data_IF_591328379914
#
_entry.id   IF_591328379914
#
_cell.length_a   1.000
_cell.length_b   1.000
_cell.length_c   1.000
_cell.angle_alpha   90.00
_cell.angle_beta   90.00
_cell.angle_gamma   90.00
#
_symmetry.space_group_name_H-M   'P 1'
#
loop_
_entity.id
_entity.type
_entity.pdbx_description
1 polymer ?
#
# COMPACT_ATOMS: atom_id res chain seq x y z
N UNK A 1 58.57 -7.83 17.91
CA UNK A 1 56.96 -8.58 18.20
C UNK A 1 55.90 -8.37 18.92
N UNK A 2 55.70 -7.22 19.21
CA UNK A 2 54.54 -6.25 19.54
C UNK A 2 53.75 -6.08 17.97
N UNK A 3 54.55 -5.92 17.27
CA UNK A 3 54.49 -5.65 15.56
C UNK A 3 53.86 -6.86 14.91
N UNK A 4 54.03 -7.72 14.99
CA UNK A 4 53.65 -9.10 14.54
C UNK A 4 51.73 -9.62 15.28
N UNK A 5 51.82 -9.12 16.65
CA UNK A 5 50.41 -9.63 17.22
C UNK A 5 49.62 -8.23 16.41
N UNK A 6 49.71 -7.12 16.44
CA UNK A 6 48.93 -6.01 16.34
C UNK A 6 48.21 -6.72 14.55
N UNK A 7 49.52 -7.06 13.62
CA UNK A 7 48.82 -7.48 11.81
C UNK A 7 48.06 -8.75 12.27
N UNK A 8 48.20 -9.39 12.95
CA UNK A 8 47.43 -10.36 12.99
C UNK A 8 46.14 -10.18 13.59
N UNK A 9 45.94 -9.25 14.13
CA UNK A 9 44.94 -9.14 15.25
C UNK A 9 43.69 -8.46 13.92
N UNK A 10 44.46 -7.71 12.97
CA UNK A 10 43.56 -6.79 12.28
C UNK A 10 43.18 -7.43 11.54
N UNK A 11 43.98 -8.75 10.65
CA UNK A 11 43.61 -9.33 9.73
C UNK A 11 42.00 -10.02 10.38
N UNK A 12 42.27 -10.79 11.18
CA UNK A 12 41.24 -11.62 12.10
C UNK A 12 39.81 -10.94 11.92
N UNK A 13 40.20 -9.58 12.45
CA UNK A 13 38.65 -8.76 12.66
C UNK A 13 38.46 -8.01 11.33
N UNK A 14 38.91 -8.29 9.91
CA UNK A 14 38.56 -7.62 9.04
C UNK A 14 38.12 -8.94 8.38
N UNK A 15 38.32 -10.42 8.50
CA UNK A 15 37.21 -11.35 8.09
C UNK A 15 35.98 -11.42 8.83
N UNK A 16 35.85 -11.08 10.19
CA UNK A 16 34.52 -11.18 10.90
C UNK A 16 33.56 -10.02 10.44
N UNK A 17 34.02 -9.26 10.42
CA UNK A 17 33.51 -7.90 9.58
C UNK A 17 32.78 -7.91 8.11
N UNK A 18 33.66 -8.40 6.94
CA UNK A 18 33.12 -8.72 6.03
C UNK A 18 32.00 -9.74 6.38
N UNK A 19 31.98 -11.07 6.85
CA UNK A 19 30.80 -11.50 7.30
C UNK A 19 29.44 -11.24 7.60
N UNK A 20 29.85 -10.32 8.53
CA UNK A 20 28.65 -8.73 9.53
C UNK A 20 28.17 -8.58 7.93
N UNK A 21 28.91 -7.92 7.03
CA UNK A 21 28.74 -6.94 6.21
C UNK A 21 27.55 -7.74 5.05
N UNK A 22 27.96 -8.78 4.77
CA UNK A 22 27.16 -10.00 3.70
C UNK A 22 25.83 -10.35 4.85
N UNK A 23 25.79 -10.47 5.47
CA UNK A 23 24.38 -10.90 6.56
C UNK A 23 23.46 -9.60 6.55
N UNK A 24 24.04 -8.62 6.62
CA UNK A 24 23.21 -7.29 6.98
C UNK A 24 22.78 -6.87 5.58
N UNK A 25 23.22 -7.26 4.61
CA UNK A 25 23.37 -7.09 3.19
C UNK A 25 21.75 -8.10 2.70
N UNK A 26 21.90 -8.92 3.28
CA UNK A 26 21.24 -9.73 2.62
C UNK A 26 19.84 -9.84 4.17
N UNK A 27 19.77 -9.19 4.53
CA UNK A 27 18.69 -8.58 5.74
C UNK A 27 17.92 -7.63 5.61
N UNK A 28 18.76 -6.57 4.81
CA UNK A 28 17.99 -5.31 3.88
C UNK A 28 17.51 -5.72 3.05
N UNK A 29 17.59 -6.31 1.93
CA UNK A 29 17.34 -7.34 0.60
C UNK A 29 15.73 -8.10 1.13
N UNK A 30 15.78 -8.40 2.03
CA UNK A 30 14.93 -9.31 2.25
C UNK A 30 13.55 -8.39 2.76
N UNK A 31 13.97 -7.48 3.38
CA UNK A 31 13.08 -6.37 3.98
C UNK A 31 12.83 -5.56 2.85
N UNK A 32 13.42 -5.17 2.07
CA UNK A 32 12.56 -4.60 0.64
C UNK A 32 11.96 -5.22 0.20
N UNK A 33 11.87 -6.70 0.31
CA UNK A 33 11.16 -7.45 -0.62
C UNK A 33 9.80 -7.75 -0.01
N UNK A 34 9.75 -7.44 1.33
CA UNK A 34 8.44 -7.68 2.48
C UNK A 34 7.72 -6.84 2.54
N UNK A 35 8.16 -5.30 2.40
CA UNK A 35 7.57 -3.79 2.00
C UNK A 35 7.32 -3.87 0.99
N UNK A 36 7.54 -4.60 -0.49
CA UNK A 36 6.84 -4.31 -1.67
C UNK A 36 5.68 -5.14 -1.86
N UNK A 37 6.45 -6.15 -1.21
CA UNK A 37 5.08 -7.43 -0.89
C UNK A 37 3.44 -7.03 -0.01
N UNK A 38 3.62 -5.92 1.46
CA UNK A 38 2.77 -5.43 1.41
C UNK A 38 2.72 -4.35 1.18
N UNK A 39 2.98 -3.50 -0.10
CA UNK A 39 2.44 -2.47 -0.89
C UNK A 39 1.31 -3.00 -1.87
N UNK A 40 1.95 -4.06 -2.36
CA UNK A 40 1.28 -4.52 -3.82
C UNK A 40 -0.26 -5.28 -2.92
N UNK A 41 -0.15 -5.93 -2.05
CA UNK A 41 -0.99 -6.31 -1.16
C UNK A 41 -2.13 -5.13 -0.58
N UNK A 42 -1.97 -4.42 -0.44
CA UNK A 42 -2.44 -3.02 -0.27
C UNK A 42 -2.95 -2.37 -2.00
N UNK A 43 -2.15 -2.58 -2.72
CA UNK A 43 -2.44 -1.60 -3.82
C UNK A 43 -3.48 -2.84 -5.12
N UNK A 44 -3.87 -4.05 -4.56
CA UNK A 44 -4.72 -4.87 -4.61
C UNK A 44 -6.02 -5.06 -3.87
N UNK A 45 -5.98 -4.26 -2.69
CA UNK A 45 -6.94 -4.29 -1.63
C UNK A 45 -8.51 -3.82 -2.41
N UNK A 46 -9.68 -4.06 -2.32
CA UNK A 46 -10.51 -3.41 -2.63
C UNK A 46 -11.10 -2.47 -1.88
N UNK A 47 -11.78 -1.34 -1.99
CA UNK A 47 -12.01 -0.55 -0.72
C UNK A 47 -13.13 -0.09 -1.74
N UNK A 48 -14.56 -0.22 -0.63
CA UNK A 48 -16.17 -0.06 -1.15
C UNK A 48 -16.65 0.90 -0.05
N UNK A 49 -17.60 1.93 -0.86
CA UNK A 49 -18.09 2.91 0.17
C UNK A 49 -19.68 2.86 -0.69
N UNK A 50 -20.95 2.93 0.19
CA UNK A 50 -21.75 3.09 -0.26
C UNK A 50 -22.86 4.26 0.40
N UNK A 51 -23.56 5.28 -0.76
CA UNK A 51 -24.09 6.43 0.21
C UNK A 51 -25.87 6.12 -0.60
N UNK A 52 -26.58 7.21 -0.03
CA UNK A 52 -28.12 7.09 -0.47
C UNK A 52 -29.05 6.02 -0.05
N UNK A 53 -28.56 5.17 1.27
CA UNK A 53 -29.10 4.06 1.82
C UNK A 53 -29.09 2.67 1.09
N UNK A 54 -27.60 3.30 0.43
CA UNK A 54 -27.04 1.79 -0.31
C UNK A 54 -27.37 1.74 -2.35
N UNK A 55 -27.94 2.59 -2.41
CA UNK A 55 -28.18 2.86 -4.22
C UNK A 55 -27.42 3.04 -4.88
N UNK A 56 -26.55 3.75 -4.81
CA UNK A 56 -25.20 4.01 -5.52
C UNK A 56 -23.88 3.58 -4.55
N UNK A 57 -22.89 2.86 -5.08
CA UNK A 57 -21.96 2.59 -4.18
C UNK A 57 -20.47 2.44 -5.31
N UNK A 58 -19.50 2.87 -4.80
CA UNK A 58 -18.25 2.61 -5.35
C UNK A 58 -17.15 1.67 -5.07
N UNK A 59 -16.52 0.94 -5.75
CA UNK A 59 -15.17 0.31 -4.99
C UNK A 59 -13.97 1.09 -6.31
N UNK A 60 -12.88 1.20 -5.32
CA UNK A 60 -11.44 1.70 -5.71
C UNK A 60 -10.36 0.88 -5.16
N UNK A 61 -9.15 0.09 -5.98
CA UNK A 61 -8.17 -0.44 -5.05
C UNK A 61 -7.33 0.65 -4.33
N UNK A 62 -6.29 -0.20 -3.92
CA UNK A 62 -5.34 0.06 -2.82
C UNK A 62 -4.13 1.63 -3.97
N UNK A 63 -4.31 1.60 -5.10
CA UNK A 63 -3.77 2.43 -6.32
C UNK A 63 -4.87 3.85 -6.80
N UNK A 64 -5.95 3.88 -5.75
CA UNK A 64 -6.71 5.06 -6.02
C UNK A 64 -7.45 4.91 -7.55
N UNK A 65 -7.72 3.67 -8.12
CA UNK A 65 -8.61 3.86 -9.14
C UNK A 65 -9.66 3.60 -8.80
N UNK A 66 -11.12 3.74 -9.32
CA UNK A 66 -12.20 3.43 -9.33
C UNK A 66 -12.11 2.04 -10.13
N UNK A 67 -12.60 1.13 -9.44
CA UNK A 67 -12.89 -0.20 -10.22
C UNK A 67 -13.95 -0.71 -10.79
N UNK A 68 -15.19 -0.21 -9.87
CA UNK A 68 -16.58 -0.31 -9.96
C UNK A 68 -17.22 0.55 -9.50
N UNK A 69 -18.83 0.77 -10.20
CA UNK A 69 -19.63 1.58 -9.58
C UNK A 69 -20.74 1.00 -10.23
N UNK A 70 -21.59 0.87 -8.75
CA UNK A 70 -23.07 -0.09 -8.76
C UNK A 70 -23.96 0.96 -8.34
N UNK A 71 -25.04 1.25 -9.39
CA UNK A 71 -26.00 2.21 -9.44
C UNK A 71 -27.15 1.54 -9.33
N UNK A 72 -28.02 1.14 -8.28
CA UNK A 72 -29.62 0.76 -8.65
C UNK A 72 -30.74 1.68 -9.16
N UNK A 73 -31.46 0.96 -10.03
CA UNK A 73 -32.19 1.92 -10.97
C UNK A 73 -33.16 3.11 -9.78
N UNK A 74 -32.92 2.56 -8.87
CA UNK A 74 -33.95 3.41 -7.86
C UNK A 74 -33.43 5.10 -7.70
N UNK A 75 -32.28 5.13 -8.04
CA UNK A 75 -31.23 5.98 -8.08
C UNK A 75 -31.26 6.70 -9.37
N UNK A 76 -31.66 6.75 -10.34
CA UNK A 76 -31.46 6.97 -11.29
C UNK A 76 -33.41 7.89 -11.63
N UNK A 77 -33.20 9.13 -11.82
CA UNK A 77 -34.33 10.08 -11.77
C UNK A 77 -33.76 11.05 -13.25
N UNK A 78 -34.10 10.73 -14.31
CA UNK A 78 -34.05 11.46 -15.34
C UNK A 78 -34.58 13.35 -15.05
N UNK A 79 -35.37 13.17 -14.00
CA UNK A 79 -35.25 14.55 -14.08
C UNK A 79 -34.62 15.27 -12.55
N UNK A 80 -33.88 14.62 -11.98
CA UNK A 80 -32.88 14.96 -11.07
C UNK A 80 -31.58 14.24 -11.71
N UNK A 81 -31.29 14.30 -12.15
CA UNK A 81 -29.83 14.12 -12.63
C UNK A 81 -28.56 14.38 -11.03
N UNK A 82 -28.62 15.63 -10.85
CA UNK A 82 -27.67 16.29 -10.40
C UNK A 82 -27.69 15.48 -9.03
N UNK A 83 -29.15 15.02 -8.69
CA UNK A 83 -29.09 14.30 -7.15
C UNK A 83 -28.09 12.61 -7.39
N UNK A 84 -27.98 12.18 -8.66
CA UNK A 84 -27.23 10.94 -9.08
C UNK A 84 -25.50 11.55 -9.05
N UNK A 85 -25.51 12.52 -9.86
CA UNK A 85 -24.04 13.13 -9.77
C UNK A 85 -23.12 13.06 -8.47
N UNK A 86 -24.21 13.42 -7.40
CA UNK A 86 -23.79 14.26 -5.83
C UNK A 86 -23.50 12.55 -4.79
N UNK A 87 -24.26 11.63 -5.66
CA UNK A 87 -24.12 10.56 -4.77
C UNK A 87 -22.98 10.09 -5.32
N UNK A 88 -22.76 9.81 -6.51
CA UNK A 88 -21.33 9.15 -7.17
C UNK A 88 -20.23 9.84 -6.49
N UNK A 89 -20.22 11.01 -6.80
CA UNK A 89 -18.98 11.88 -6.23
C UNK A 89 -19.15 11.53 -4.54
N UNK A 90 -20.06 11.42 -3.83
CA UNK A 90 -19.71 11.02 -2.25
C UNK A 90 -19.53 9.58 -2.43
N UNK A 91 -19.93 8.08 -3.02
CA UNK A 91 -19.41 7.42 -3.15
C UNK A 91 -17.54 6.93 -3.56
N UNK A 92 -17.33 7.65 -4.56
CA UNK A 92 -16.35 7.82 -5.05
C UNK A 92 -15.84 8.21 -4.10
N UNK A 93 -15.73 9.57 -3.64
CA UNK A 93 -14.54 10.14 -2.38
C UNK A 93 -14.69 8.98 -1.11
N UNK A 94 -15.57 8.45 -0.55
CA UNK A 94 -15.21 7.74 0.49
C UNK A 94 -14.77 6.88 0.43
N UNK A 95 -14.86 5.96 -0.94
CA UNK A 95 -14.01 4.94 -0.92
C UNK A 95 -12.45 5.50 -1.62
N UNK A 96 -12.22 6.80 -2.37
CA UNK A 96 -10.56 6.72 -1.78
C UNK A 96 -10.33 7.56 -0.45
N UNK A 97 -11.52 8.00 0.07
CA UNK A 97 -10.99 8.27 1.81
C UNK A 97 -10.54 6.89 2.22
N UNK A 98 -11.07 5.94 2.02
CA UNK A 98 -10.85 4.22 2.98
C UNK A 98 -9.40 4.14 2.24
N UNK A 99 -9.07 4.00 1.06
CA UNK A 99 -7.76 3.77 0.95
C UNK A 99 -6.75 4.60 1.01
N UNK A 100 -6.82 5.13 1.40
CA UNK A 100 -6.12 6.63 1.84
C UNK A 100 -5.73 6.20 3.51
N UNK A 101 -6.44 6.21 3.69
CA UNK A 101 -6.38 5.70 5.36
C UNK A 101 -5.56 4.44 5.30
N UNK A 102 -5.74 3.40 5.02
CA UNK A 102 -5.26 2.37 4.94
C UNK A 102 -4.11 2.30 4.39
N UNK A 103 -3.37 3.31 3.36
CA UNK A 103 -1.64 3.53 3.09
C UNK A 103 -0.81 3.98 3.83
N UNK A 104 -1.49 4.84 5.04
CA UNK A 104 -0.88 5.76 5.84
C UNK A 104 -0.72 4.66 7.05
#
# INVERSE_FOLDING_TARGET
>A
MAKGYSARRGFSNGSGQMLKQQQMQQQIMKMQEDMQKAQQEVEEKTFSASVGGGVVSAEVNGKKEVTNITIKPEAVDPEDVEMLQDLIISAVNEALRQAEEAMD
#
